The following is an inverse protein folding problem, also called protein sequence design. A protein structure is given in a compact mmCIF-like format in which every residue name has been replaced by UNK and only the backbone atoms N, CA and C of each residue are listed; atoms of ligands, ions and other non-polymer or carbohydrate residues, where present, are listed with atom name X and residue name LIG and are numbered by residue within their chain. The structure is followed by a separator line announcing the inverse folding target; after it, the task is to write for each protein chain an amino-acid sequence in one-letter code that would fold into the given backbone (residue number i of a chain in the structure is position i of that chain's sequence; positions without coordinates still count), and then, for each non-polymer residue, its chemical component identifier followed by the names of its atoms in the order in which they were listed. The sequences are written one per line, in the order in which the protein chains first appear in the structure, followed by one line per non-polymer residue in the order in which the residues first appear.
data_IF_501459473275
#
_entry.id   IF_501459473275
#
_cell.length_a   1.000
_cell.length_b   1.000
_cell.length_c   1.000
_cell.angle_alpha   90.00
_cell.angle_beta   90.00
_cell.angle_gamma   90.00
#
_symmetry.space_group_name_H-M   'P 1'
#
loop_
_entity.id
_entity.type
_entity.pdbx_description
1 polymer ?
#
# COMPACT_ATOMS: atom_id res chain seq x y z
N UNK A 1 12.12 5.33 -12.38
CA UNK A 1 11.77 6.50 -11.56
C UNK A 1 12.40 7.18 -10.82
N UNK A 2 12.27 8.64 -11.25
CA UNK A 2 13.15 9.77 -10.54
C UNK A 2 12.17 10.41 -9.69
N UNK A 3 11.45 9.82 -8.00
CA UNK A 3 11.29 10.29 -7.57
C UNK A 3 11.15 10.11 -6.17
N UNK A 4 11.38 10.68 -5.09
CA UNK A 4 11.72 10.14 -3.59
C UNK A 4 10.07 9.92 -2.87
N UNK A 5 8.92 10.03 -3.76
CA UNK A 5 7.86 9.94 -2.97
C UNK A 5 6.95 8.67 -3.46
N UNK A 6 5.95 8.12 -3.10
CA UNK A 6 5.10 7.11 -2.86
C UNK A 6 6.01 5.80 -2.24
N UNK A 7 5.58 4.39 -2.71
CA UNK A 7 6.10 3.17 -2.08
C UNK A 7 7.45 3.59 -1.69
N UNK A 8 8.39 3.94 -3.04
CA UNK A 8 9.86 3.80 -2.82
C UNK A 8 10.49 4.43 -1.50
N UNK A 9 9.76 5.47 -0.98
CA UNK A 9 10.21 6.01 0.20
C UNK A 9 9.57 5.53 1.23
N UNK A 10 8.26 5.10 1.40
CA UNK A 10 7.70 4.29 2.24
C UNK A 10 8.52 3.08 2.34
N UNK A 11 8.44 2.33 1.42
CA UNK A 11 9.52 0.97 1.84
C UNK A 11 10.53 1.23 2.51
N UNK A 12 11.24 1.93 2.10
CA UNK A 12 12.67 2.62 2.42
C UNK A 12 12.37 2.85 3.97
N UNK A 13 12.03 4.02 4.06
CA UNK A 13 11.44 4.45 5.67
C UNK A 13 10.88 2.87 6.58
N UNK A 14 10.50 2.06 6.19
CA UNK A 14 9.55 1.02 6.53
C UNK A 14 10.77 0.39 7.18
N UNK A 15 11.48 0.00 6.16
CA UNK A 15 12.70 -0.87 6.58
C UNK A 15 13.76 -0.50 7.38
N UNK A 16 14.07 0.88 7.31
CA UNK A 16 15.24 1.20 8.04
C UNK A 16 14.54 1.09 9.87
N UNK A 17 13.35 0.81 9.83
CA UNK A 17 12.67 1.02 10.96
C UNK A 17 12.79 -0.33 11.76
N UNK A 18 13.01 -1.87 10.57
CA UNK A 18 13.43 -3.26 10.73
C UNK A 18 11.49 -3.63 10.83
N UNK A 19 11.26 -2.98 9.93
CA UNK A 19 9.63 -3.71 9.50
C UNK A 19 9.50 -4.09 7.92
N UNK A 20 9.25 -5.69 7.78
CA UNK A 20 9.35 -6.33 6.77
C UNK A 20 8.29 -5.74 5.64
N UNK A 21 8.33 -5.21 4.71
CA UNK A 21 7.56 -4.68 3.97
C UNK A 21 7.04 -5.56 2.57
N UNK A 22 6.14 -5.61 2.49
CA UNK A 22 5.53 -5.85 0.77
C UNK A 22 5.17 -4.70 0.28
N UNK A 23 5.50 -4.14 -0.91
CA UNK A 23 4.89 -3.10 -1.49
C UNK A 23 4.17 -3.25 -2.83
N UNK A 24 2.95 -2.97 -3.14
CA UNK A 24 2.11 -2.92 -4.08
C UNK A 24 2.03 -1.40 -4.99
N UNK A 25 2.46 -1.24 -5.90
CA UNK A 25 2.47 -0.27 -6.92
C UNK A 25 0.71 0.16 -7.23
N UNK A 26 0.13 0.72 -7.31
CA UNK A 26 -1.05 1.07 -8.13
C UNK A 26 -0.71 1.84 -9.23
N UNK A 27 0.34 2.79 -9.44
CA UNK A 27 0.41 3.20 -10.82
C UNK A 27 2.24 3.05 -10.60
N UNK A 28 2.41 3.11 -11.77
CA UNK A 28 3.55 2.97 -12.67
C UNK A 28 4.13 3.91 -13.70
N UNK A 29 4.39 5.12 -12.98
CA UNK A 29 4.90 6.46 -13.87
C UNK A 29 6.44 6.73 -14.27
N UNK A 30 6.56 7.35 -15.26
CA UNK A 30 8.15 7.41 -15.28
C UNK A 30 8.26 8.93 -14.73
N UNK A 31 7.32 9.59 -14.19
CA UNK A 31 8.22 10.95 -13.41
C UNK A 31 6.31 11.14 -13.29
N UNK A 32 6.50 12.64 -11.93
CA UNK A 32 4.98 13.39 -11.30
C UNK A 32 4.43 13.28 -12.78
N UNK A 33 2.96 13.49 -12.56
CA UNK A 33 1.99 13.65 -13.05
C UNK A 33 1.67 15.03 -13.36
N UNK A 34 2.71 16.07 -12.48
CA UNK A 34 2.09 17.53 -12.69
C UNK A 34 3.22 17.95 -13.78
N UNK A 35 3.98 16.96 -14.04
CA UNK A 35 4.84 17.23 -15.54
C UNK A 35 3.95 17.42 -17.24
N UNK A 36 4.28 17.93 -17.81
CA UNK A 36 3.58 17.95 -19.15
C UNK A 36 3.26 16.94 -19.70
N UNK A 37 4.04 16.03 -19.71
CA UNK A 37 4.85 14.74 -20.02
C UNK A 37 5.16 13.80 -19.10
N UNK A 38 4.06 12.40 -19.13
CA UNK A 38 4.68 10.91 -18.85
C UNK A 38 4.15 10.25 -19.08
N UNK A 39 4.67 9.18 -18.76
CA UNK A 39 4.28 7.82 -20.05
C UNK A 39 4.18 6.43 -18.24
N UNK A 40 3.38 5.91 -18.43
CA UNK A 40 3.41 4.57 -17.14
C UNK A 40 1.84 3.94 -17.73
N UNK A 41 1.46 3.08 -16.69
CA UNK A 41 0.03 2.87 -16.44
C UNK A 41 -0.22 2.91 -15.15
N UNK A 42 -1.43 2.28 -14.83
CA UNK A 42 -2.54 1.86 -13.64
C UNK A 42 -2.29 0.62 -13.31
N UNK A 43 -2.30 -0.11 -12.19
CA UNK A 43 -2.60 -1.13 -11.77
C UNK A 43 -4.45 -1.29 -11.72
N UNK A 44 -4.77 -2.43 -12.25
CA UNK A 44 -6.20 -2.51 -12.44
C UNK A 44 -6.62 -2.81 -10.75
N UNK A 45 -7.78 -2.98 -10.64
CA UNK A 45 -8.41 -3.87 -9.23
C UNK A 45 -8.88 -5.26 -9.80
N UNK A 46 -8.53 -5.92 -10.66
CA UNK A 46 -8.12 -7.26 -10.54
C UNK A 46 -6.83 -7.63 -10.38
N UNK A 47 -6.38 -7.10 -11.22
CA UNK A 47 -4.68 -7.40 -10.54
C UNK A 47 -4.42 -7.42 -9.13
N UNK A 48 -4.52 -6.12 -8.26
CA UNK A 48 -4.46 -5.60 -7.00
C UNK A 48 -4.98 -6.92 -6.01
N UNK A 49 -6.34 -7.67 -6.83
CA UNK A 49 -6.82 -8.72 -5.81
C UNK A 49 -6.07 -9.94 -5.97
N UNK A 50 -5.85 -10.16 -7.79
CA UNK A 50 -4.98 -11.26 -7.80
C UNK A 50 -4.11 -11.38 -7.30
N UNK A 51 -2.99 -10.29 -6.83
CA UNK A 51 -1.90 -10.50 -5.97
C UNK A 51 -1.89 -10.51 -4.44
N UNK A 52 -3.10 -10.08 -4.45
CA UNK A 52 -3.31 -10.11 -2.74
C UNK A 52 -3.70 -12.10 -2.46
N UNK A 53 -4.59 -12.55 -3.38
CA UNK A 53 -4.52 -13.61 -3.46
C UNK A 53 -3.42 -14.75 -3.51
N UNK A 54 -2.50 -14.35 -4.21
CA UNK A 54 -1.02 -14.92 -4.16
C UNK A 54 -0.38 -15.18 -3.32
N UNK A 55 -0.58 -14.06 -2.54
CA UNK A 55 -0.06 -13.75 -0.88
C UNK A 55 -0.53 -14.66 -0.16
N UNK A 56 -2.34 -14.72 0.04
CA UNK A 56 -2.48 -15.59 0.60
C UNK A 56 -2.45 -17.31 0.46
N UNK A 57 -2.65 -17.86 -0.90
CA UNK A 57 -1.85 -18.67 -0.82
C UNK A 57 -0.25 -19.05 -0.51
N UNK A 58 0.16 -18.12 -0.51
CA UNK A 58 1.63 -18.47 0.05
C UNK A 58 1.96 -18.57 1.56
N UNK A 59 0.47 -18.60 1.96
CA UNK A 59 1.15 -18.20 3.48
C UNK A 59 1.21 -16.47 4.06
N UNK A 60 1.45 -15.39 3.43
CA UNK A 60 2.39 -14.67 3.72
C UNK A 60 1.33 -13.09 4.18
N UNK A 61 0.01 -13.95 3.77
CA UNK A 61 -1.13 -12.23 4.75
C UNK A 61 -0.95 -11.94 5.99
N UNK A 62 -0.09 -11.98 6.89
CA UNK A 62 -0.21 -12.23 8.41
C UNK A 62 0.67 -11.02 8.40
N UNK A 63 -0.16 -9.51 8.03
CA UNK A 63 0.38 -8.38 8.43
C UNK A 63 0.07 -7.66 9.34
N UNK A 64 1.00 -7.15 10.10
CA UNK A 64 0.75 -6.25 11.55
C UNK A 64 -0.21 -4.84 10.90
N UNK A 65 0.01 -4.52 9.86
CA UNK A 65 0.26 -2.98 8.97
C UNK A 65 -0.39 -3.23 7.49
N UNK A 66 -1.27 -2.14 6.99
CA UNK A 66 -1.58 -2.11 6.23
C UNK A 66 -1.25 -0.38 5.93
N UNK A 67 -0.87 0.10 5.04
CA UNK A 67 -0.42 1.59 4.70
C UNK A 67 -0.83 1.45 2.93
N UNK A 68 -2.30 2.75 2.99
CA UNK A 68 -2.41 2.92 1.65
C UNK A 68 -1.79 4.70 1.37
N UNK A 69 -1.33 4.92 0.51
CA UNK A 69 -1.46 5.83 -0.29
C UNK A 69 -1.95 6.00 -1.84
N UNK A 70 -1.71 7.32 -2.81
CA UNK A 70 -2.79 7.17 -4.02
C UNK A 70 -3.24 6.07 -4.16
N UNK A 71 -4.59 5.85 -4.60
CA UNK A 71 -4.89 4.88 -5.09
C UNK A 71 -6.16 5.68 -6.35
N UNK A 72 -6.01 5.58 -7.49
CA UNK A 72 -6.68 6.28 -8.34
C UNK A 72 -7.72 5.63 -8.93
N UNK A 73 -8.52 5.99 -9.56
CA UNK A 73 -10.13 5.45 -9.77
C UNK A 73 -11.69 4.44 -8.44
N UNK A 74 -12.31 4.64 -8.88
CA UNK A 74 -13.11 3.79 -7.86
C UNK A 74 -12.94 2.39 -7.60
N UNK A 75 -13.14 1.70 -8.34
CA UNK A 75 -12.96 -0.08 -8.28
C UNK A 75 -11.77 -0.39 -7.93
N UNK A 76 -10.76 0.44 -7.95
CA UNK A 76 -9.08 -0.25 -7.13
C UNK A 76 -9.39 0.17 -6.17
N UNK A 77 -9.83 1.30 -5.65
CA UNK A 77 -10.52 1.77 -4.18
C UNK A 77 -11.03 0.67 -3.35
N UNK A 78 -12.30 0.04 -4.22
CA UNK A 78 -13.28 -0.59 -4.22
C UNK A 78 -12.52 -2.06 -3.34
N UNK A 79 -11.42 -2.44 -4.17
CA UNK A 79 -10.61 -3.59 -3.92
C UNK A 79 -9.96 -3.68 -3.20
N UNK A 80 -9.19 -2.16 -2.66
CA UNK A 80 -8.12 -2.03 -1.76
C UNK A 80 -9.14 -2.24 -0.18
N UNK A 81 -10.11 -1.29 -0.39
CA UNK A 81 -11.05 -1.22 0.77
C UNK A 81 -11.66 -2.95 1.08
N UNK A 82 -11.78 -3.71 0.53
CA UNK A 82 -11.97 -5.04 0.66
C UNK A 82 -10.84 -5.92 1.40
N UNK A 83 -9.90 -5.92 0.76
CA UNK A 83 -8.32 -6.29 0.89
C UNK A 83 -8.46 -5.75 2.39
N UNK A 84 -8.42 -4.31 2.82
CA UNK A 84 -8.48 -3.67 4.21
C UNK A 84 -9.50 -4.47 5.51
N UNK A 85 -10.52 -5.23 4.94
CA UNK A 85 -11.09 -5.30 6.06
C UNK A 85 -10.95 -6.85 5.98
N UNK A 86 -10.91 -8.02 5.03
CA UNK A 86 -9.79 -9.26 5.08
C UNK A 86 -8.97 -9.17 6.40
N UNK A 87 -7.63 -8.46 5.77
CA UNK A 87 -6.42 -8.34 6.64
C UNK A 87 -7.44 -8.27 8.16
N UNK A 88 -8.26 -7.57 8.34
CA UNK A 88 -9.14 -6.83 9.66
C UNK A 88 -9.43 -7.94 10.35
N UNK A 89 -9.78 -8.51 9.38
CA UNK A 89 -10.86 -9.73 10.06
C UNK A 89 -10.13 -11.19 10.31
N UNK A 90 -9.03 -11.03 9.42
CA UNK A 90 -8.14 -12.24 9.82
C UNK A 90 -7.34 -12.16 10.85
N UNK A 91 -6.93 -10.63 11.30
CA UNK A 91 -5.93 -10.17 12.93
C UNK A 91 -5.96 -9.50 12.95
N UNK A 92 -7.57 -9.00 14.03
CA UNK A 92 -7.69 -7.77 14.50
C UNK A 92 -7.21 -6.42 15.20
N UNK A 93 -6.12 -7.04 15.12
CA UNK A 93 -4.63 -6.18 16.05
C UNK A 93 -4.12 -5.79 14.31
N UNK A 94 -4.42 -6.22 13.07
CA UNK A 94 -3.74 -5.02 11.99
C UNK A 94 -4.18 -3.95 12.03
N UNK A 95 -3.02 -2.84 12.13
CA UNK A 95 -3.69 -1.72 12.01
C UNK A 95 -3.41 -0.98 10.68
N UNK A 96 -4.67 -0.18 10.14
CA UNK A 96 -4.62 0.24 8.79
C UNK A 96 -4.67 1.86 9.01
N UNK A 97 -3.45 2.39 8.28
CA UNK A 97 -3.53 3.63 7.79
C UNK A 97 -3.55 4.13 6.62
N UNK A 98 -4.46 4.57 6.49
CA UNK A 98 -4.66 5.99 4.78
C UNK A 98 -3.72 7.48 5.09
N UNK A 99 -2.47 7.42 4.14
CA UNK A 99 -2.20 8.78 3.78
C UNK A 99 -3.13 9.71 3.79
N UNK A 100 -3.61 10.36 4.93
CA UNK A 100 -4.62 11.35 5.06
C UNK A 100 -3.83 12.73 5.25
N UNK A 101 -4.05 13.78 4.70
CA UNK A 101 -3.39 15.04 4.83
C UNK A 101 -2.95 15.28 6.58
N UNK A 102 -1.52 15.93 6.67
CA UNK A 102 -1.47 16.26 7.87
C UNK A 102 -2.34 16.93 9.31
N UNK A 103 -3.68 16.48 8.80
CA UNK A 103 -4.27 16.83 9.97
C UNK A 103 -4.92 16.18 11.36
N UNK A 104 -4.37 14.74 11.31
CA UNK A 104 -4.85 14.02 12.38
C UNK A 104 -3.62 13.53 13.30
N UNK A 105 -3.77 13.16 14.39
CA UNK A 105 -3.13 12.34 15.15
C UNK A 105 -2.76 11.24 14.93
N UNK A 106 -1.31 11.05 14.93
CA UNK A 106 -0.68 9.51 14.52
C UNK A 106 -0.38 8.63 15.96
N UNK A 107 -0.37 7.96 16.41
CA UNK A 107 -0.12 6.51 16.64
C UNK A 107 0.90 5.95 16.26
N UNK A 108 1.48 5.42 17.60
CA UNK A 108 3.16 4.80 17.12
C UNK A 108 2.42 3.31 16.77
N UNK A 109 3.41 2.48 15.73
CA UNK A 109 3.22 1.15 15.52
C UNK A 109 4.78 0.71 16.35
N UNK A 110 4.16 -0.57 16.79
CA UNK A 110 5.48 -1.15 17.02
C UNK A 110 5.92 -2.45 15.91
N UNK A 111 6.98 -2.81 15.95
CA UNK A 111 7.83 -3.76 15.11
C UNK A 111 6.82 -4.76 14.60
N UNK A 112 6.83 -5.13 13.33
CA UNK A 112 5.76 -5.77 12.35
C UNK A 112 5.67 -6.02 11.21
N UNK A 113 4.92 -6.77 10.31
CA UNK A 113 4.59 -6.85 8.59
C UNK A 113 4.26 -5.88 8.37
N UNK A 114 4.26 -5.07 7.43
CA UNK A 114 3.65 -3.61 6.74
C UNK A 114 3.19 -4.04 5.82
N UNK A 115 2.10 -3.72 4.83
CA UNK A 115 1.69 -3.95 3.67
C UNK A 115 1.31 -2.61 2.91
N UNK A 116 2.06 -1.79 1.66
CA UNK A 116 1.85 -0.78 1.41
C UNK A 116 1.63 -0.42 -0.35
N UNK A 117 0.88 0.14 -0.25
CA UNK A 117 -0.33 -0.05 -1.66
C UNK A 117 0.16 1.62 -1.98
#
# INVERSE_FOLDING_TARGET
MCSYVGNSITTFVLQLLGLETAGLNTVQFSNHVGYRQFKGYRTTAQQITDLFEGLKMSGLEGFDMMLTGYVPGEEELKAVGKIAIELKEAKRSCFWCEHLPPSLPRERANGGKCWTL
#
